data_IF_960602093728
#
_entry.id   IF_960602093728
#
_cell.length_a   1.000
_cell.length_b   1.000
_cell.length_c   1.000
_cell.angle_alpha   90.00
_cell.angle_beta   90.00
_cell.angle_gamma   90.00
#
_symmetry.space_group_name_H-M   'P 1'
#
loop_
_entity.id
_entity.type
_entity.pdbx_description
1 polymer ?
#
# COMPACT_ATOMS: atom_id res chain seq x y z
N UNK A 1 4.07 16.70 8.01
CA UNK A 1 4.82 16.07 6.39
C UNK A 1 5.96 15.49 6.68
N UNK A 2 7.30 16.26 7.10
CA UNK A 2 8.44 15.75 6.74
C UNK A 2 9.08 14.10 7.69
N UNK A 3 8.21 14.35 8.68
CA UNK A 3 7.79 13.16 9.61
C UNK A 3 7.02 12.18 8.83
N UNK A 4 6.28 12.09 8.30
CA UNK A 4 5.49 10.96 7.08
C UNK A 4 6.81 10.70 5.89
N UNK A 5 7.27 11.68 5.39
CA UNK A 5 8.42 11.54 4.67
C UNK A 5 9.44 10.05 4.89
N UNK A 6 10.40 10.70 6.04
CA UNK A 6 10.87 9.69 7.07
C UNK A 6 10.36 8.57 7.23
N UNK A 7 9.50 8.54 7.76
CA UNK A 7 8.47 7.28 7.92
C UNK A 7 8.18 6.22 7.05
N UNK A 8 8.08 6.72 5.91
CA UNK A 8 7.72 6.49 4.44
C UNK A 8 8.52 5.74 3.79
N UNK A 9 10.21 6.17 3.60
CA UNK A 9 11.53 5.85 3.19
C UNK A 9 11.85 4.58 4.15
N UNK A 10 11.97 4.54 5.19
CA UNK A 10 12.54 3.45 6.37
C UNK A 10 11.40 2.57 6.06
N UNK A 11 10.26 2.63 6.14
CA UNK A 11 8.94 1.50 6.18
C UNK A 11 9.43 0.66 4.85
N UNK A 12 9.71 1.41 3.92
CA UNK A 12 10.02 0.56 2.45
C UNK A 12 11.30 -0.34 2.46
N UNK A 13 12.45 -0.22 3.75
CA UNK A 13 14.01 -0.66 3.18
C UNK A 13 14.38 -1.48 3.97
N UNK A 14 13.16 -2.70 4.48
CA UNK A 14 13.49 -3.80 5.73
C UNK A 14 14.25 -4.55 4.62
N UNK A 15 15.12 -5.36 5.08
CA UNK A 15 15.64 -6.61 4.29
C UNK A 15 15.02 -7.51 3.50
N UNK A 16 15.59 -7.49 2.88
CA UNK A 16 15.08 -8.67 1.75
C UNK A 16 15.06 -9.92 2.46
N UNK A 17 14.14 -10.97 2.26
CA UNK A 17 13.55 -12.41 2.46
C UNK A 17 13.05 -13.49 1.65
N UNK A 18 13.18 -14.39 1.51
CA UNK A 18 12.79 -15.34 1.04
C UNK A 18 11.22 -15.32 0.77
N UNK A 19 10.40 -15.32 1.71
CA UNK A 19 9.30 -15.66 2.32
C UNK A 19 8.44 -14.00 1.54
N UNK A 20 9.29 -12.47 1.26
CA UNK A 20 8.44 -11.75 0.82
C UNK A 20 8.56 -11.89 -1.10
N UNK A 21 9.47 -12.53 -1.47
CA UNK A 21 9.86 -12.94 -2.80
C UNK A 21 8.66 -14.03 -3.38
N UNK A 22 8.23 -15.18 -2.14
CA UNK A 22 7.65 -15.81 -2.46
C UNK A 22 5.93 -15.28 -2.39
N UNK A 23 5.48 -14.33 -1.51
CA UNK A 23 4.53 -14.09 -1.25
C UNK A 23 4.19 -13.28 -2.71
N UNK A 24 5.27 -12.62 -2.51
CA UNK A 24 5.12 -11.31 -4.37
C UNK A 24 4.64 -12.64 -5.60
N UNK A 25 5.54 -13.54 -6.00
CA UNK A 25 5.08 -14.22 -6.71
C UNK A 25 3.95 -15.40 -6.95
N UNK A 26 3.68 -15.85 -5.76
CA UNK A 26 2.08 -16.35 -5.80
C UNK A 26 1.08 -15.25 -5.59
N UNK A 27 1.30 -14.12 -4.78
CA UNK A 27 -0.02 -12.86 -5.07
C UNK A 27 -0.11 -12.34 -6.37
N UNK A 28 1.01 -12.39 -6.91
CA UNK A 28 1.04 -12.02 -8.76
C UNK A 28 0.34 -13.00 -9.59
N UNK A 29 -0.28 -13.94 -9.28
CA UNK A 29 -1.24 -15.11 -10.15
C UNK A 29 -2.08 -14.93 -9.78
N UNK A 30 -2.72 -14.14 -8.41
CA UNK A 30 -4.09 -13.99 -8.00
C UNK A 30 -4.66 -13.18 -8.92
N UNK A 31 -6.19 -13.48 -9.06
CA UNK A 31 -7.44 -12.46 -10.25
C UNK A 31 -7.12 -10.85 -9.71
N UNK A 32 -7.65 -10.26 -10.55
CA UNK A 32 -7.26 -8.39 -10.68
C UNK A 32 -8.58 -8.17 -10.54
N UNK A 33 -9.13 -6.91 -9.75
CA UNK A 33 -10.21 -5.73 -9.93
C UNK A 33 -10.15 -4.35 -10.12
N UNK A 34 -10.55 -3.94 -11.00
CA UNK A 34 -10.90 -2.55 -10.98
C UNK A 34 -11.48 -2.30 -9.57
N UNK A 35 -10.75 -0.85 -8.75
CA UNK A 35 -10.86 -0.27 -7.53
C UNK A 35 -11.66 0.91 -8.21
N UNK A 36 -12.45 1.14 -7.85
CA UNK A 36 -12.62 3.56 -7.80
C UNK A 36 -12.34 3.42 -6.28
N UNK A 37 -11.71 4.61 -6.42
CA UNK A 37 -11.94 5.66 -5.03
C UNK A 37 -12.62 6.80 -5.35
N UNK A 38 -13.86 7.14 -4.46
CA UNK A 38 -14.46 8.18 -4.55
C UNK A 38 -13.65 9.75 -4.59
N UNK A 39 -14.51 10.71 -4.81
CA UNK A 39 -13.64 12.19 -4.43
C UNK A 39 -13.05 12.35 -3.28
N UNK A 40 -12.05 13.04 -2.95
CA UNK A 40 -11.46 12.98 -1.59
C UNK A 40 -12.40 14.09 -0.74
N UNK A 41 -13.21 15.19 -1.13
CA UNK A 41 -14.54 15.21 -0.56
C UNK A 41 -15.29 14.82 -0.25
N UNK A 42 -15.86 13.87 -0.70
CA UNK A 42 -16.73 12.92 -0.74
C UNK A 42 -16.77 11.64 0.33
N UNK A 43 -15.22 11.05 0.63
CA UNK A 43 -14.90 10.73 1.48
C UNK A 43 -14.78 10.78 3.01
N UNK A 44 -14.58 12.19 2.89
CA UNK A 44 -14.12 13.42 4.28
C UNK A 44 -15.96 13.57 4.67
N UNK A 45 -16.83 13.97 3.69
CA UNK A 45 -17.94 14.21 3.95
C UNK A 45 -19.24 12.84 4.77
N UNK A 46 -18.18 11.77 4.37
CA UNK A 46 -18.65 10.44 5.32
C UNK A 46 -18.26 10.41 6.04
N UNK A 47 -17.16 11.12 6.62
CA UNK A 47 -16.46 10.63 7.81
C UNK A 47 -15.22 9.91 7.86
N UNK A 48 -14.19 9.78 6.76
CA UNK A 48 -13.82 8.57 6.38
C UNK A 48 -12.28 8.93 6.66
N UNK A 49 -11.58 8.56 7.57
CA UNK A 49 -10.30 9.00 8.33
C UNK A 49 -9.02 8.72 7.08
N UNK A 50 -8.51 9.72 6.38
CA UNK A 50 -6.90 10.40 5.51
C UNK A 50 -6.23 9.33 5.68
N UNK A 51 -5.75 8.24 4.71
CA UNK A 51 -4.57 6.87 4.80
C UNK A 51 -4.90 6.11 5.65
N UNK A 52 -6.13 6.04 6.30
CA UNK A 52 -6.49 4.66 7.28
C UNK A 52 -7.56 3.58 6.38
N UNK A 53 -7.12 3.10 5.13
CA UNK A 53 -8.17 2.09 5.03
C UNK A 53 -8.88 1.10 5.22
N UNK A 54 -7.96 0.58 6.28
CA UNK A 54 -8.34 -0.73 7.06
C UNK A 54 -9.12 -0.13 8.00
N UNK A 55 -9.35 0.33 8.51
CA UNK A 55 -10.43 1.17 9.54
C UNK A 55 -11.71 1.66 8.77
N UNK A 56 -11.40 2.12 7.50
CA UNK A 56 -12.17 3.10 7.02
C UNK A 56 -13.29 1.90 6.57
N UNK A 57 -12.60 0.81 5.93
CA UNK A 57 -13.35 -0.28 5.25
C UNK A 57 -13.98 -1.09 5.99
N UNK A 58 -13.25 -1.24 7.56
CA UNK A 58 -13.74 -2.22 8.93
C UNK A 58 -14.94 -1.35 9.13
N UNK A 59 -15.01 -0.26 9.74
CA UNK A 59 -16.29 0.59 9.77
C UNK A 59 -16.98 0.91 8.92
N UNK A 60 -17.29 0.75 7.46
CA UNK A 60 -17.93 0.88 6.21
C UNK A 60 -18.82 -0.60 6.45
N UNK A 61 -18.03 -1.75 6.21
CA UNK A 61 -18.59 -2.90 6.54
C UNK A 61 -19.72 -3.36 7.74
N UNK A 62 -19.21 -2.55 8.58
CA UNK A 62 -20.07 -3.29 9.77
C UNK A 62 -21.03 -2.24 9.66
N UNK A 63 -20.83 -0.93 9.52
CA UNK A 63 -22.49 -0.21 9.13
C UNK A 63 -23.93 -0.89 8.76
N UNK A 64 -23.11 -1.84 7.50
CA UNK A 64 -24.33 -2.57 7.05
C UNK A 64 -24.58 -4.41 7.80
N UNK A 65 -25.29 -4.25 8.28
CA UNK A 65 -25.64 -5.48 8.86
C UNK A 65 -26.09 -7.02 7.89
N UNK A 66 -26.71 -6.12 6.71
CA UNK A 66 -27.77 -7.37 5.80
C UNK A 66 -26.53 -8.10 4.74
N UNK A 67 -25.08 -8.17 5.46
CA UNK A 67 -24.23 -8.77 4.29
C UNK A 67 -23.38 -8.99 3.26
N UNK A 68 -24.01 -7.37 2.45
CA UNK A 68 -24.01 -7.13 1.40
C UNK A 68 -22.67 -6.51 0.86
N UNK A 69 -22.28 -5.82 1.79
CA UNK A 69 -21.32 -5.28 1.90
C UNK A 69 -19.88 -5.87 2.34
N UNK A 70 -18.75 -6.46 1.93
CA UNK A 70 -17.43 -6.86 2.69
C UNK A 70 -16.33 -6.35 2.55
N UNK A 71 -15.37 -6.13 3.48
CA UNK A 71 -14.23 -5.75 3.53
C UNK A 71 -13.32 -6.82 3.34
N UNK A 72 -12.85 -6.63 2.38
CA UNK A 72 -11.43 -7.54 1.68
C UNK A 72 -10.27 -6.57 1.71
N UNK A 73 -9.17 -7.45 2.13
CA UNK A 73 -7.76 -7.15 2.09
C UNK A 73 -6.89 -7.55 0.53
N UNK A 74 -6.07 -7.20 0.49
CA UNK A 74 -5.22 -7.49 -0.57
C UNK A 74 -4.29 -6.30 -1.08
N UNK A 75 -4.03 -6.22 -2.34
CA UNK A 75 -2.79 -5.36 -3.16
C UNK A 75 -2.99 -4.72 -4.05
N UNK A 76 -2.38 -3.11 -3.40
CA UNK A 76 -2.87 -1.91 -4.70
C UNK A 76 -1.09 -2.31 -5.32
N UNK A 77 -1.06 -2.45 -6.81
CA UNK A 77 -0.11 -2.27 -7.61
C UNK A 77 0.20 -0.91 -7.60
N UNK A 78 1.41 -0.59 -6.83
CA UNK A 78 2.32 0.50 -7.20
C UNK A 78 3.72 0.66 -7.54
N UNK A 79 3.71 0.81 -9.13
CA UNK A 79 4.90 0.95 -9.70
C UNK A 79 5.25 -0.57 -9.84
N UNK A 80 6.64 -0.64 -8.95
CA UNK A 80 7.53 -2.41 -9.01
C UNK A 80 6.72 -3.13 -7.86
N UNK A 81 6.04 -2.58 -6.57
CA UNK A 81 5.90 -3.31 -5.68
C UNK A 81 4.16 -3.36 -5.46
N UNK A 82 3.89 -4.13 -4.30
CA UNK A 82 2.47 -4.52 -3.60
C UNK A 82 2.32 -3.55 -2.45
N UNK A 83 1.13 -2.94 -2.48
CA UNK A 83 1.02 -2.60 -1.27
C UNK A 83 -0.21 -2.74 -0.41
N UNK A 84 0.00 -3.32 0.38
CA UNK A 84 -1.08 -3.66 1.54
C UNK A 84 -2.11 -2.76 2.04
N UNK A 85 -3.72 -3.12 1.31
CA UNK A 85 -4.30 -2.53 1.34
C UNK A 85 -5.74 -2.51 1.40
N UNK A 86 -7.01 -2.02 1.86
CA UNK A 86 -8.19 -2.70 2.13
C UNK A 86 -9.47 -1.55 1.04
N UNK A 87 -10.25 -2.52 0.57
CA UNK A 87 -11.32 -1.81 -0.39
C UNK A 87 -12.51 -2.64 0.93
N UNK A 88 -13.50 -2.28 0.10
CA UNK A 88 -15.15 -2.60 0.29
C UNK A 88 -15.59 -3.12 -1.42
N UNK A 89 -15.97 -4.58 -1.33
CA UNK A 89 -16.85 -5.03 -2.02
C UNK A 89 -18.59 -5.21 -1.99
N UNK A 90 -19.52 -4.59 -2.86
CA UNK A 90 -20.76 -4.69 -2.96
C UNK A 90 -21.27 -4.55 -4.10
N UNK A 91 -21.94 -6.03 -4.23
CA UNK A 91 -22.72 -6.01 -5.74
C UNK A 91 -21.85 -6.10 -6.61
N UNK A 92 -20.83 -6.31 -6.74
CA UNK A 92 -19.61 -6.37 -7.77
C UNK A 92 -18.70 -4.68 -7.49
N UNK A 93 -19.28 -4.12 -6.96
CA UNK A 93 -18.22 -2.93 -7.37
C UNK A 93 -17.41 -2.67 -6.18
N UNK A 94 -16.22 -2.53 -6.33
CA UNK A 94 -15.23 -2.67 -5.90
C UNK A 94 -15.06 -1.17 -5.48
N UNK A 95 -14.77 -0.47 -3.68
CA UNK A 95 -14.42 0.64 -3.37
C UNK A 95 -13.38 1.01 -2.68
N UNK A 96 -12.52 2.18 -2.64
CA UNK A 96 -11.12 2.35 -1.79
C UNK A 96 -11.99 3.19 -1.08
N UNK A 97 -12.40 3.37 0.23
CA UNK A 97 -12.98 4.48 1.35
C UNK A 97 -12.09 5.20 1.80
N UNK A 98 -10.30 5.73 1.56
CA UNK A 98 -9.52 6.22 2.20
C UNK A 98 -9.18 7.39 1.21
N UNK A 99 -9.67 8.68 1.65
CA UNK A 99 -9.08 10.18 1.30
C UNK A 99 -7.53 9.86 1.35
N UNK A 100 -7.06 11.04 0.63
CA UNK A 100 -5.03 10.93 -0.07
C UNK A 100 -5.21 12.64 -0.49
N UNK A 101 -4.48 13.09 0.40
CA UNK A 101 -4.00 14.53 0.29
C UNK A 101 -3.00 14.75 -1.04
N UNK A 102 -2.29 13.89 -1.21
CA UNK A 102 -1.63 13.79 -2.43
C UNK A 102 -3.25 13.09 -3.83
N UNK A 103 -2.74 13.41 -4.82
CA UNK A 103 -3.03 13.06 -5.60
C UNK A 103 -2.99 11.72 -6.30
N UNK A 104 -4.12 11.07 -6.55
CA UNK A 104 -3.80 9.67 -6.52
C UNK A 104 -5.04 8.90 -7.72
N UNK A 105 -4.63 8.05 -7.85
CA UNK A 105 -5.78 7.56 -9.23
C UNK A 105 -7.00 7.27 -8.72
N UNK A 106 -8.26 7.85 -9.56
CA UNK A 106 -9.70 7.53 -8.83
C UNK A 106 -10.07 6.38 -9.81
N UNK A 107 -9.14 5.49 -10.17
CA UNK A 107 -9.66 3.97 -10.43
C UNK A 107 -7.77 3.19 -10.31
N UNK A 108 -8.18 2.06 -10.25
CA UNK A 108 -6.68 1.43 -10.14
C UNK A 108 -6.70 -0.10 -9.88
N UNK A 109 -5.94 -0.96 -10.82
CA UNK A 109 -5.66 -2.66 -10.39
C UNK A 109 -5.03 -2.77 -8.95
N UNK A 110 -6.00 -3.63 -8.39
CA UNK A 110 -5.93 -3.98 -6.66
C UNK A 110 -5.94 -5.89 -7.06
N UNK A 111 -5.37 -6.49 -6.48
CA UNK A 111 -5.44 -7.59 -6.15
C UNK A 111 -5.98 -8.64 -4.76
N UNK A 112 -7.64 -8.63 -4.96
CA UNK A 112 -7.62 -9.39 -3.56
C UNK A 112 -7.11 -10.64 -3.18
N UNK A 113 -6.86 -10.88 -2.03
CA UNK A 113 -6.25 -11.71 -1.17
C UNK A 113 -7.15 -12.14 -0.28
N UNK A 114 -8.03 -13.11 -0.29
CA UNK A 114 -8.70 -13.81 0.64
C UNK A 114 -8.12 -14.70 1.79
N UNK A 115 -7.00 -15.33 1.65
CA UNK A 115 -6.47 -15.62 2.38
C UNK A 115 -5.38 -14.90 3.44
N UNK A 116 -5.71 -13.60 3.62
CA UNK A 116 -5.04 -12.63 4.48
C UNK A 116 -5.54 -12.62 5.99
N UNK A 117 -4.89 -12.83 7.04
CA UNK A 117 -5.55 -13.46 8.23
C UNK A 117 -5.30 -12.30 9.34
N UNK A 118 -6.05 -11.53 9.82
CA UNK A 118 -5.81 -10.26 10.95
C UNK A 118 -5.48 -11.45 12.08
N UNK A 119 -4.46 -10.97 12.47
CA UNK A 119 -4.16 -12.12 13.70
C UNK A 119 -4.54 -10.58 15.05
N UNK A 120 -5.04 -11.09 16.08
CA UNK A 120 -4.77 -10.30 17.32
C UNK A 120 -3.70 -10.55 18.04
N UNK A 121 -3.21 -9.58 18.58
CA UNK A 121 -1.81 -9.10 19.34
C UNK A 121 -2.30 -9.20 21.25
N UNK A 122 -1.63 -9.30 22.06
CA UNK A 122 -1.34 -9.27 23.44
C UNK A 122 -2.32 -7.86 23.79
N UNK A 123 -1.59 -7.15 22.86
CA UNK A 123 -1.54 -5.76 23.41
C UNK A 123 -2.41 -4.98 22.71
N UNK A 124 -3.92 -5.90 22.13
CA UNK A 124 -4.80 -5.65 21.30
C UNK A 124 -4.35 -4.99 19.59
N UNK A 125 -3.20 -5.05 19.72
CA UNK A 125 -3.11 -4.53 17.98
C UNK A 125 -3.29 -5.78 17.52
N UNK A 126 -3.28 -4.64 15.49
CA UNK A 126 -3.21 -6.34 14.87
C UNK A 126 -2.15 -6.20 13.69
N UNK A 127 -2.13 -7.53 13.13
CA UNK A 127 -1.24 -7.85 11.94
C UNK A 127 -2.02 -8.88 10.80
N UNK A 128 -1.59 -8.26 10.12
CA UNK A 128 -1.96 -9.29 9.08
C UNK A 128 -0.85 -10.54 9.07
N UNK A 129 -1.63 -11.63 8.34
CA UNK A 129 -0.87 -12.91 8.26
C UNK A 129 -1.08 -13.56 6.88
N UNK A 130 -0.46 -14.57 6.17
CA UNK A 130 -0.46 -15.43 4.86
C UNK A 130 0.07 -16.36 5.57
N UNK A 131 -0.84 -17.58 5.21
CA UNK A 131 -0.08 -19.06 5.47
C UNK A 131 0.55 -19.29 7.01
N UNK A 132 0.32 -18.53 7.72
CA UNK A 132 0.72 -18.70 9.05
C UNK A 132 2.28 -17.36 9.06
N UNK A 133 2.62 -16.86 8.31
CA UNK A 133 3.96 -16.07 8.15
C UNK A 133 3.11 -14.23 7.97
N UNK A 134 4.02 -13.59 9.02
CA UNK A 134 3.40 -12.24 8.95
C UNK A 134 3.75 -11.65 7.74
N UNK A 135 2.79 -10.67 7.38
CA UNK A 135 2.78 -9.70 6.16
C UNK A 135 3.68 -8.31 6.64
N UNK A 136 4.18 -8.25 5.60
CA UNK A 136 4.73 -6.69 5.61
C UNK A 136 3.45 -5.67 5.10
N UNK A 137 3.81 -4.52 5.08
CA UNK A 137 2.47 -3.45 4.29
C UNK A 137 3.49 -3.37 3.05
N UNK A 138 4.23 -3.76 2.59
CA UNK A 138 4.64 -3.83 1.03
C UNK A 138 5.21 -4.74 0.67
N UNK A 139 5.27 -5.61 -0.61
CA UNK A 139 6.14 -6.34 -1.60
C UNK A 139 6.78 -5.73 -2.22
N UNK A 140 8.30 -5.89 -1.98
CA UNK A 140 9.09 -5.01 -3.06
C UNK A 140 9.58 -6.09 -4.13
N UNK A 141 9.77 -5.87 -5.14
CA UNK A 141 10.10 -6.53 -6.74
C UNK A 141 11.67 -6.47 -6.56
N UNK A 142 11.89 -4.81 -6.43
CA UNK A 142 13.53 -4.82 -6.39
C UNK A 142 13.61 -4.25 -4.80
N UNK A 143 13.55 -4.70 -3.74
CA UNK A 143 13.98 -4.04 -2.76
C UNK A 143 15.37 -3.79 -2.40
N UNK A 144 16.33 -4.23 -2.66
CA UNK A 144 17.32 -2.96 -3.22
C UNK A 144 17.19 -1.62 -3.51
N UNK A 145 16.36 -1.35 -4.27
CA UNK A 145 16.11 0.12 -4.85
C UNK A 145 15.85 0.47 -3.79
N UNK A 146 14.81 0.14 -2.87
CA UNK A 146 14.14 0.73 -1.93
C UNK A 146 15.47 0.87 -0.74
N UNK A 147 16.26 0.08 -0.16
CA UNK A 147 17.42 0.41 0.45
C UNK A 147 18.29 1.28 0.08
N UNK A 148 19.20 1.29 -1.28
CA UNK A 148 19.78 2.35 -1.64
C UNK A 148 19.23 3.60 -1.72
N UNK A 149 17.37 4.11 -2.06
CA UNK A 149 16.93 5.36 -1.70
C UNK A 149 16.82 5.95 -0.46
N UNK A 150 16.79 4.93 0.08
CA UNK A 150 17.05 5.50 1.83
C UNK A 150 18.21 5.43 2.41
N UNK A 151 19.08 4.67 1.80
CA UNK A 151 20.77 5.08 2.29
C UNK A 151 20.90 6.11 1.88
N UNK A 152 20.83 7.09 0.33
CA UNK A 152 20.50 7.79 -0.23
C UNK A 152 20.13 8.93 0.59
N UNK A 153 18.33 8.99 1.61
CA UNK A 153 17.83 9.74 1.67
C UNK A 153 18.50 10.23 2.62
N UNK A 154 18.87 9.18 3.74
CA UNK A 154 19.35 9.50 5.34
C UNK A 154 20.97 10.26 5.24
N UNK A 155 21.82 10.39 3.98
CA UNK A 155 22.86 10.62 3.47
C UNK A 155 22.90 12.00 3.63
N UNK A 156 21.83 12.44 2.44
CA UNK A 156 21.48 14.26 2.48
C UNK A 156 20.92 14.57 3.68
N UNK A 157 20.44 14.04 4.44
CA UNK A 157 19.72 14.65 5.77
C UNK A 157 20.80 14.94 6.70
N UNK A 158 21.89 13.61 6.72
CA UNK A 158 22.92 13.43 7.71
C UNK A 158 23.74 14.97 7.47
N UNK A 159 23.97 15.37 5.79
CA UNK A 159 24.54 16.33 5.29
C UNK A 159 24.13 18.20 5.44
N UNK A 160 23.04 17.46 6.78
CA UNK A 160 22.58 18.86 6.49
C UNK A 160 21.28 20.00 5.76
N UNK A 161 20.79 18.54 4.73
CA UNK A 161 19.53 19.05 3.60
C UNK A 161 18.56 18.76 4.45
N UNK A 162 17.22 19.10 3.76
CA UNK A 162 16.02 19.39 4.52
C UNK A 162 15.32 18.13 4.08
N UNK A 163 14.61 17.47 4.68
CA UNK A 163 13.40 16.48 4.42
C UNK A 163 13.05 16.07 3.34
N UNK A 164 12.73 17.61 2.37
CA UNK A 164 11.69 17.47 1.77
C UNK A 164 12.96 17.89 0.12
N UNK A 165 13.87 18.45 0.70
CA UNK A 165 14.89 18.61 -0.36
C UNK A 165 15.43 17.33 -0.52
N UNK A 166 15.87 16.87 0.29
CA UNK A 166 16.48 15.33 0.20
C UNK A 166 15.36 13.99 -0.83
N UNK A 167 13.97 14.05 -0.23
CA UNK A 167 13.55 13.72 -0.98
C UNK A 167 13.16 14.04 -2.30
N UNK A 168 13.23 14.94 -2.49
CA UNK A 168 13.22 15.45 -4.15
C UNK A 168 14.63 15.27 -5.03
N UNK A 169 15.44 15.50 -4.60
CA UNK A 169 16.35 14.73 -4.99
C UNK A 169 16.97 13.67 -5.62
N UNK A 170 16.65 12.52 -4.05
CA UNK A 170 16.22 11.20 -4.51
C UNK A 170 15.10 10.95 -5.70
N UNK A 171 13.98 11.03 -5.65
CA UNK A 171 13.16 10.90 -6.77
C UNK A 171 14.26 11.47 -8.32
N UNK A 172 14.83 12.22 -7.97
CA UNK A 172 14.63 13.31 -9.33
C UNK A 172 16.42 12.28 -10.17
N UNK A 173 16.84 11.02 -8.84
CA UNK A 173 18.23 10.92 -9.45
C UNK A 173 17.60 9.09 -9.71
N UNK A 174 17.89 8.38 -8.19
CA UNK A 174 17.11 6.92 -7.97
C UNK A 174 15.62 6.80 -8.74
N UNK A 175 14.54 7.27 -8.20
CA UNK A 175 13.44 7.40 -8.22
C UNK A 175 13.29 7.47 -10.20
N UNK A 176 13.73 8.17 -11.03
CA UNK A 176 13.89 8.29 -12.49
C UNK A 176 14.88 6.67 -12.80
N UNK A 177 16.02 6.48 -12.25
CA UNK A 177 16.82 5.71 -12.26
C UNK A 177 15.74 4.18 -12.25
N UNK A 178 15.16 4.05 -11.49
CA UNK A 178 14.02 3.03 -11.20
C UNK A 178 13.07 2.71 -12.13
N UNK A 179 12.14 4.20 -12.37
CA UNK A 179 10.93 3.77 -13.18
C UNK A 179 11.32 3.46 -14.41
N UNK A 180 12.62 3.39 -15.00
CA UNK A 180 12.97 2.69 -16.13
C UNK A 180 12.62 0.85 -15.65
N UNK A 181 12.78 0.46 -14.93
CA UNK A 181 13.29 -0.97 -14.25
C UNK A 181 12.00 -1.52 -14.84
N UNK A 182 11.20 -2.95 -15.16
CA UNK A 182 9.76 -3.50 -15.70
C UNK A 182 9.17 -3.71 -14.09
N UNK A 183 8.08 -2.38 -14.24
CA UNK A 183 7.08 -2.43 -12.96
C UNK A 183 6.56 -3.81 -13.23
N UNK A 184 5.63 -4.08 -11.96
CA UNK A 184 4.26 -5.07 -12.20
C UNK A 184 3.02 -4.91 -13.29
N UNK A 185 3.08 -5.30 -14.24
CA UNK A 185 2.40 -4.76 -15.40
C UNK A 185 0.98 -4.58 -14.78
N UNK A 186 0.35 -3.66 -14.75
CA UNK A 186 -1.39 -3.69 -15.09
C UNK A 186 -2.11 -4.43 -16.11
N UNK A 187 -2.02 -5.59 -15.80
CA UNK A 187 -2.68 -6.33 -17.17
C UNK A 187 -4.48 -5.65 -16.73
N UNK A 188 -4.59 -5.13 -17.68
CA UNK A 188 -5.91 -4.80 -18.27
C UNK A 188 -5.39 -4.74 -19.91
N UNK A 189 -5.78 -5.34 -20.36
CA UNK A 189 -6.38 -5.49 -22.35
C UNK A 189 -7.99 -5.25 -22.13
#
# INVERSE_FOLDING_TARGET
>A
MADHVLWSAESMAFPPSPEEADALSEILTLPRVTVTRPSMDHLLAMGMAAYDCHRNCAAYAESYSDGSTRHVWGWIIHGADLILHSVVERGGLWRCLTPQYIEAPSHFPFIPDMTIEWRENADGSREPHRNGTKLPNALRKYPEDHIRMRDRFRELIDSGMSVLDARSMVDATLGDEFSRKPGIRSQFR
#
